data_IF_009061580483
#
_entry.id   IF_009061580483
#
_cell.length_a   1.000
_cell.length_b   1.000
_cell.length_c   1.000
_cell.angle_alpha   90.00
_cell.angle_beta   90.00
_cell.angle_gamma   90.00
#
_symmetry.space_group_name_H-M   'P 1'
#
loop_
_entity.id
_entity.type
_entity.pdbx_description
1 polymer ?
#
# COMPACT_ATOMS: atom_id res chain seq x y z
N UNK A 1 7.94 -9.31 -3.05
CA UNK A 1 6.69 -10.44 -3.64
C UNK A 1 6.23 -10.53 -2.50
N UNK A 2 6.46 -11.50 -1.47
CA UNK A 2 5.39 -11.79 0.05
C UNK A 2 4.86 -10.31 0.68
N UNK A 3 5.23 -9.81 0.35
CA UNK A 3 4.68 -7.93 1.31
C UNK A 3 3.79 -8.26 0.49
N UNK A 4 4.07 -7.22 -0.55
CA UNK A 4 2.54 -7.29 -2.06
C UNK A 4 1.75 -7.99 -1.79
N UNK A 5 2.03 -9.70 -1.90
CA UNK A 5 0.62 -10.62 -2.08
C UNK A 5 -0.10 -10.64 -1.23
N UNK A 6 0.39 -9.90 0.41
CA UNK A 6 -0.48 -10.24 1.72
C UNK A 6 -1.45 -9.11 1.33
N UNK A 7 -0.62 -7.68 1.54
CA UNK A 7 -1.39 -6.55 1.48
C UNK A 7 -2.39 -6.57 0.14
N UNK A 8 -2.07 -6.97 -0.99
CA UNK A 8 -3.31 -7.38 -2.00
C UNK A 8 -4.39 -8.26 -1.89
N UNK A 9 -3.99 -9.48 -1.09
CA UNK A 9 -4.99 -10.48 -0.20
C UNK A 9 -5.87 -10.03 1.05
N UNK A 10 -5.45 -9.27 1.53
CA UNK A 10 -6.52 -8.58 2.57
C UNK A 10 -7.54 -7.45 1.91
N UNK A 11 -6.83 -7.12 0.80
CA UNK A 11 -8.21 -6.36 -0.21
C UNK A 11 -8.94 -7.11 -0.94
N UNK A 12 -8.54 -7.94 -0.98
CA UNK A 12 -9.54 -9.16 -2.01
C UNK A 12 -10.40 -10.31 -0.66
N UNK A 13 -9.51 -10.48 0.37
CA UNK A 13 -10.76 -10.72 1.28
C UNK A 13 -11.87 -10.10 1.82
N UNK A 14 -11.70 -8.76 2.11
CA UNK A 14 -12.40 -7.70 2.48
C UNK A 14 -13.73 -7.63 1.32
N UNK A 15 -13.94 -8.01 0.09
CA UNK A 15 -14.62 -7.97 -1.22
C UNK A 15 -15.86 -8.71 -0.68
N UNK A 16 -15.80 -9.63 -0.04
CA UNK A 16 -17.22 -10.74 0.49
C UNK A 16 -17.72 -9.92 1.53
N UNK A 17 -17.03 -9.16 2.58
CA UNK A 17 -17.61 -8.65 3.51
C UNK A 17 -18.41 -7.41 2.85
N UNK A 18 -17.54 -6.62 1.98
CA UNK A 18 -18.26 -5.43 1.58
C UNK A 18 -19.52 -5.77 0.72
N UNK A 19 -19.43 -6.47 0.12
CA UNK A 19 -20.90 -7.33 -0.56
C UNK A 19 -21.91 -7.84 0.17
N UNK A 20 -21.61 -8.12 1.68
CA UNK A 20 -22.32 -8.31 2.41
C UNK A 20 -23.24 -7.33 3.19
N UNK A 21 -22.24 -6.38 3.18
CA UNK A 21 -22.87 -4.86 4.38
C UNK A 21 -23.49 -3.83 3.19
N UNK A 22 -22.73 -4.08 1.37
CA UNK A 22 -23.75 -3.58 0.70
C UNK A 22 -25.19 -3.95 0.30
N UNK A 23 -25.54 -5.09 0.92
CA UNK A 23 -26.49 -6.13 0.21
C UNK A 23 -26.49 -6.39 -1.28
N UNK A 24 -25.09 -6.05 -1.67
CA UNK A 24 -25.13 -6.44 -3.38
C UNK A 24 -24.92 -7.89 -3.45
N UNK A 25 -25.92 -8.09 -4.73
CA UNK A 25 -25.86 -9.59 -5.24
C UNK A 25 -24.65 -9.98 -6.17
N UNK A 26 -24.01 -11.30 -5.70
CA UNK A 26 -22.93 -11.60 -6.87
C UNK A 26 -23.94 -12.03 -7.78
N UNK A 27 -23.18 -11.23 -8.67
CA UNK A 27 -23.41 -11.40 -10.08
C UNK A 27 -22.30 -11.65 -11.04
N UNK A 28 -22.44 -11.82 -12.46
CA UNK A 28 -21.42 -12.07 -13.56
C UNK A 28 -19.90 -10.68 -12.82
N UNK A 29 -20.34 -9.29 -13.10
CA UNK A 29 -19.78 -8.18 -13.08
C UNK A 29 -19.37 -8.44 -11.68
N UNK A 30 -19.92 -8.25 -10.46
CA UNK A 30 -19.22 -7.89 -9.42
C UNK A 30 -18.32 -9.45 -9.32
N UNK A 31 -18.25 -10.61 -9.66
CA UNK A 31 -17.23 -11.74 -9.45
C UNK A 31 -15.61 -11.08 -10.11
N UNK A 32 -15.88 -10.13 -11.04
CA UNK A 32 -14.98 -9.92 -11.71
C UNK A 32 -14.28 -8.66 -11.18
N UNK A 33 -14.77 -8.37 -10.22
CA UNK A 33 -14.35 -6.66 -9.19
C UNK A 33 -13.01 -7.43 -8.68
N UNK A 34 -12.82 -8.65 -8.06
CA UNK A 34 -11.67 -9.22 -6.72
C UNK A 34 -10.76 -9.32 -8.27
N UNK A 35 -10.82 -9.78 -9.11
CA UNK A 35 -9.79 -10.21 -10.01
C UNK A 35 -9.10 -8.50 -10.45
N UNK A 36 -9.70 -7.65 -11.23
CA UNK A 36 -9.52 -6.11 -11.44
C UNK A 36 -8.67 -5.69 -10.39
N UNK A 37 -9.27 -5.98 -9.49
CA UNK A 37 -8.67 -5.19 -8.26
C UNK A 37 -7.03 -5.45 -7.64
N UNK A 38 -7.68 -6.57 -7.79
CA UNK A 38 -5.87 -7.71 -7.12
C UNK A 38 -5.30 -7.34 -8.20
N UNK A 39 -5.34 -7.10 -9.89
CA UNK A 39 -4.57 -6.51 -10.73
C UNK A 39 -4.34 -5.07 -10.33
N UNK A 40 -4.57 -3.82 -9.90
CA UNK A 40 -4.07 -2.88 -9.32
C UNK A 40 -3.85 -2.70 -8.56
N UNK A 41 -4.22 -3.33 -7.16
CA UNK A 41 -3.71 -3.22 -6.31
C UNK A 41 -2.22 -4.22 -5.83
N UNK A 42 -1.68 -4.74 -7.05
CA UNK A 42 -0.38 -5.52 -7.33
C UNK A 42 0.36 -4.70 -7.54
N UNK A 43 0.30 -3.78 -8.67
CA UNK A 43 1.07 -2.21 -9.53
C UNK A 43 1.28 -1.40 -8.40
N UNK A 44 0.37 -0.89 -7.66
CA UNK A 44 0.69 -0.24 -6.58
C UNK A 44 1.62 -0.40 -5.21
N UNK A 45 1.26 -1.62 -5.29
CA UNK A 45 2.15 -2.71 -4.17
C UNK A 45 3.87 -2.54 -4.43
N UNK A 46 3.74 -2.67 -5.95
CA UNK A 46 5.01 -2.85 -6.51
C UNK A 46 5.87 -1.34 -6.98
N UNK A 47 4.89 -0.57 -7.15
CA UNK A 47 5.54 0.88 -7.15
C UNK A 47 6.31 1.07 -6.09
N UNK A 48 5.63 0.86 -4.54
CA UNK A 48 6.14 1.42 -3.23
C UNK A 48 7.30 0.43 -2.99
N UNK A 49 7.08 -0.60 -3.08
CA UNK A 49 8.54 -1.43 -2.91
C UNK A 49 9.55 -0.94 -3.63
N UNK A 50 9.55 -1.02 -5.20
CA UNK A 50 10.74 -0.59 -5.59
C UNK A 50 11.26 1.07 -5.17
N UNK A 51 10.23 1.75 -4.94
CA UNK A 51 10.65 3.36 -4.50
C UNK A 51 11.59 3.09 -3.32
N UNK A 52 11.09 2.34 -2.46
CA UNK A 52 11.52 1.61 -1.13
C UNK A 52 12.91 1.72 -1.13
N UNK A 53 13.24 0.16 -2.05
CA UNK A 53 14.52 -0.29 -2.42
C UNK A 53 15.59 1.38 -2.93
N UNK A 54 14.71 2.02 -3.52
CA UNK A 54 15.60 3.12 -4.73
C UNK A 54 15.80 3.98 -3.50
N UNK A 55 15.42 3.96 -2.59
CA UNK A 55 15.80 5.37 -1.68
C UNK A 55 16.66 4.81 0.12
N UNK A 56 16.56 3.47 -0.25
CA UNK A 56 16.91 2.37 0.97
C UNK A 56 15.92 2.18 2.11
N UNK A 57 16.50 1.05 2.39
CA UNK A 57 15.35 0.17 3.46
C UNK A 57 15.68 0.90 4.93
N UNK A 58 15.73 2.04 5.01
CA UNK A 58 16.23 2.72 6.03
C UNK A 58 15.07 3.57 6.55
N UNK A 59 14.51 4.03 7.87
CA UNK A 59 13.04 4.21 8.43
C UNK A 59 13.36 5.77 7.68
N UNK A 60 13.72 6.55 7.24
CA UNK A 60 13.81 7.60 6.38
C UNK A 60 13.68 7.57 4.64
N UNK A 61 14.23 6.52 4.74
CA UNK A 61 13.99 6.19 3.05
C UNK A 61 12.76 5.96 2.96
N UNK A 62 11.76 4.58 4.14
CA UNK A 62 11.02 4.48 3.80
C UNK A 62 9.69 5.60 3.68
N UNK A 63 9.72 6.41 4.84
CA UNK A 63 8.94 7.64 4.96
C UNK A 63 8.74 8.51 3.67
N UNK A 64 9.83 8.50 3.29
CA UNK A 64 10.15 9.73 1.50
C UNK A 64 9.64 9.09 0.56
N UNK A 65 9.47 7.24 0.48
CA UNK A 65 9.37 6.79 -0.28
C UNK A 65 7.73 6.43 -0.41
N UNK A 66 6.98 6.44 0.75
CA UNK A 66 5.54 6.17 0.93
C UNK A 66 5.19 7.82 0.61
N UNK A 67 5.76 8.68 1.36
CA UNK A 67 5.68 10.49 0.66
C UNK A 67 5.15 11.06 -0.63
N UNK A 68 6.26 10.23 -1.36
CA UNK A 68 6.79 10.71 -2.35
C UNK A 68 5.75 9.88 -3.38
N UNK A 69 5.82 8.71 -3.57
CA UNK A 69 4.79 7.27 -3.90
C UNK A 69 3.11 7.22 -3.89
N UNK A 70 3.02 7.51 -2.28
CA UNK A 70 1.65 7.32 -1.81
C UNK A 70 0.73 8.88 -2.06
N UNK A 71 1.71 10.00 -3.03
CA UNK A 71 0.56 11.23 -3.16
C UNK A 71 0.40 10.66 -4.90
N UNK A 72 1.13 10.11 -5.58
CA UNK A 72 1.26 9.48 -6.97
C UNK A 72 0.01 9.12 -7.64
N UNK A 73 -0.03 7.68 -6.00
CA UNK A 73 -1.23 7.08 -6.06
C UNK A 73 -2.54 7.08 -5.78
N UNK A 74 -2.18 8.10 -4.64
CA UNK A 74 -3.52 8.93 -4.45
C UNK A 74 -4.03 9.41 -5.41
N UNK A 75 -3.44 10.10 -6.77
CA UNK A 75 -3.90 11.14 -7.61
C UNK A 75 -4.46 10.18 -8.74
N UNK A 76 -3.75 8.96 -8.96
CA UNK A 76 -4.20 8.07 -9.29
C UNK A 76 -5.43 7.49 -9.63
N UNK A 77 -5.49 7.06 -8.37
CA UNK A 77 -6.45 6.50 -7.48
C UNK A 77 -7.89 7.55 -7.64
N UNK A 78 -7.58 8.67 -7.45
CA UNK A 78 -8.71 9.79 -7.22
C UNK A 78 -9.17 9.72 -8.69
N UNK A 79 -8.36 10.04 -9.89
CA UNK A 79 -8.83 10.22 -10.92
C UNK A 79 -9.60 9.08 -11.95
N UNK A 80 -9.01 7.82 -11.06
CA UNK A 80 -9.81 6.17 -11.32
C UNK A 80 -11.11 6.57 -10.71
N UNK A 81 -11.46 6.63 -9.50
CA UNK A 81 -12.58 6.98 -9.08
C UNK A 81 -13.59 8.15 -9.88
N UNK A 82 -13.44 8.78 -10.25
CA UNK A 82 -13.53 10.25 -10.61
C UNK A 82 -14.57 9.35 -12.16
N UNK A 83 -13.30 8.79 -12.68
CA UNK A 83 -14.12 7.97 -14.50
C UNK A 83 -15.42 6.98 -13.87
N UNK A 84 -14.80 6.29 -12.70
CA UNK A 84 -15.79 5.09 -12.51
C UNK A 84 -16.86 5.71 -11.87
N UNK A 85 -16.84 6.77 -11.21
CA UNK A 85 -18.39 8.09 -11.22
C UNK A 85 -19.24 8.18 -11.98
N UNK A 86 -19.24 8.02 -12.93
CA UNK A 86 -19.96 7.92 -14.54
C UNK A 86 -20.70 6.63 -14.57
N UNK A 87 -20.81 5.35 -14.10
CA UNK A 87 -20.69 4.72 -14.31
C UNK A 87 -21.98 4.59 -12.57
N UNK A 88 -22.04 5.42 -12.39
CA UNK A 88 -23.49 5.24 -11.56
C UNK A 88 -24.82 5.86 -12.01
N UNK A 89 -24.62 6.60 -12.84
CA UNK A 89 -25.47 7.22 -13.78
C UNK A 89 -25.96 6.10 -14.71
N UNK A 90 -25.63 4.72 -14.52
CA UNK A 90 -26.03 3.74 -15.39
C UNK A 90 -27.34 3.57 -15.09
N UNK A 91 -28.02 2.82 -15.46
CA UNK A 91 -29.59 2.37 -15.29
C UNK A 91 -29.52 0.60 -15.24
N UNK A 92 -28.53 0.28 -15.04
CA UNK A 92 -28.15 -1.32 -15.11
C UNK A 92 -28.04 -1.79 -13.78
N UNK A 93 -28.73 -2.21 -12.60
CA UNK A 93 -28.47 -2.26 -11.35
C UNK A 93 -27.18 -3.08 -11.08
N UNK A 94 -26.62 -4.22 -12.04
CA UNK A 94 -26.14 -5.07 -11.62
C UNK A 94 -24.09 -4.09 -12.13
N UNK A 95 -24.85 -3.44 -13.07
CA UNK A 95 -23.91 -3.20 -13.51
C UNK A 95 -23.56 -1.81 -12.72
N UNK A 96 -24.67 -0.90 -12.21
CA UNK A 96 -24.05 0.36 -11.47
C UNK A 96 -23.92 -0.51 -9.44
N UNK A 97 -23.77 -1.43 -8.96
CA UNK A 97 -23.34 -2.12 -8.45
C UNK A 97 -21.66 -2.89 -8.49
N UNK A 98 -21.32 -3.40 -9.81
CA UNK A 98 -20.04 -3.16 -9.97
C UNK A 98 -19.14 -2.09 -10.06
N UNK A 99 -19.49 -0.18 -10.70
CA UNK A 99 -19.19 0.43 -10.01
C UNK A 99 -18.58 1.11 -8.38
N UNK A 100 -19.55 0.79 -8.11
CA UNK A 100 -19.87 1.16 -6.56
C UNK A 100 -19.02 0.04 -5.57
N UNK A 101 -18.97 -1.39 -5.79
CA UNK A 101 -17.72 -2.15 -5.32
C UNK A 101 -16.96 -1.89 -5.83
N UNK A 102 -16.16 -1.68 -6.96
CA UNK A 102 -14.82 -1.12 -7.78
C UNK A 102 -14.06 -0.14 -6.87
N UNK A 103 -15.07 0.94 -6.87
CA UNK A 103 -14.56 2.73 -6.31
C UNK A 103 -14.09 2.08 -5.05
N UNK A 104 -15.26 1.31 -4.09
CA UNK A 104 -14.90 0.91 -2.53
C UNK A 104 -13.42 -0.02 -2.70
N UNK A 105 -13.43 -1.01 -3.57
CA UNK A 105 -11.97 -1.51 -3.28
C UNK A 105 -11.00 -1.11 -3.51
N UNK A 106 -10.72 0.13 -4.78
CA UNK A 106 -9.76 0.51 -4.69
C UNK A 106 -9.62 1.54 -3.82
N UNK A 107 -10.08 2.05 -3.37
CA UNK A 107 -10.31 3.31 -2.10
C UNK A 107 -9.34 2.40 -0.95
N UNK A 108 -10.27 1.27 -0.44
CA UNK A 108 -9.30 0.39 0.10
C UNK A 108 -8.02 -0.45 -0.36
N UNK A 109 -8.17 -0.09 -1.41
CA UNK A 109 -6.32 -1.16 -1.92
C UNK A 109 -5.55 0.71 -1.77
N UNK A 110 -5.75 1.52 -2.07
CA UNK A 110 -4.70 2.45 -1.77
C UNK A 110 -4.74 2.98 -0.25
N UNK A 111 -5.61 2.85 1.06
CA UNK A 111 -5.59 2.78 2.32
C UNK A 111 -4.43 1.88 2.38
N UNK A 112 -4.72 0.47 2.30
CA UNK A 112 -3.91 -1.09 2.24
C UNK A 112 -2.28 -0.79 1.96
N UNK A 113 -2.60 -0.19 0.54
CA UNK A 113 -1.00 0.35 -0.15
C UNK A 113 -0.28 1.05 0.85
N UNK A 114 -0.84 1.97 0.94
CA UNK A 114 -0.30 3.53 1.97
C UNK A 114 0.16 2.90 3.67
N UNK A 115 -0.87 2.30 4.36
CA UNK A 115 -0.56 1.72 5.63
C UNK A 115 0.17 0.86 5.60
N UNK A 116 -0.65 -0.48 5.44
CA UNK A 116 -0.61 -1.52 5.61
C UNK A 116 1.07 -1.84 4.87
N UNK A 117 1.40 -1.61 3.90
CA UNK A 117 2.77 -2.20 3.29
C UNK A 117 3.87 -1.84 4.04
N UNK A 118 4.07 -0.21 3.99
CA UNK A 118 5.13 0.35 5.22
C UNK A 118 5.30 -0.05 6.61
N UNK A 119 4.36 -0.40 7.10
CA UNK A 119 4.04 -0.83 8.46
C UNK A 119 4.70 -2.38 8.66
N UNK A 120 3.88 -3.43 7.76
CA UNK A 120 4.66 -4.67 7.52
C UNK A 120 6.31 -5.12 7.48
N UNK A 121 6.62 -4.20 6.35
CA UNK A 121 7.93 -3.70 6.51
C UNK A 121 8.62 -3.47 7.46
N UNK A 122 8.45 -2.24 8.02
CA UNK A 122 8.76 -1.83 9.21
C UNK A 122 9.02 -2.76 10.65
N UNK A 123 7.97 -3.37 10.63
CA UNK A 123 7.59 -4.47 11.76
C UNK A 123 8.72 -5.93 11.59
N UNK A 124 8.65 -6.14 10.06
CA UNK A 124 9.75 -7.65 10.01
C UNK A 124 10.73 -7.09 10.33
N UNK A 125 11.31 -5.60 9.60
CA UNK A 125 12.63 -5.74 10.27
C UNK A 125 12.69 -5.31 11.58
N UNK A 126 12.26 -4.42 12.12
CA UNK A 126 12.20 -4.89 13.68
C UNK A 126 12.46 -6.15 14.27
N UNK A 127 11.69 -7.14 13.84
CA UNK A 127 11.79 -8.21 14.52
C UNK A 127 12.70 -9.07 14.42
N UNK A 128 13.38 -8.97 13.03
CA UNK A 128 14.46 -9.49 12.32
C UNK A 128 15.85 -8.94 13.16
N UNK A 129 15.63 -7.81 13.31
CA UNK A 129 16.89 -7.35 14.43
C UNK A 129 16.90 -8.08 15.83
N UNK A 130 15.87 -7.82 16.36
CA UNK A 130 15.47 -8.72 17.11
C UNK A 130 15.77 -9.92 17.55
N UNK A 131 15.35 -10.96 16.42
CA UNK A 131 15.88 -12.22 16.71
C UNK A 131 17.42 -12.55 16.64
N UNK A 132 17.99 -11.24 15.62
CA UNK A 132 19.45 -11.50 15.84
C UNK A 132 20.07 -10.81 16.85
N UNK A 133 19.29 -10.14 18.25
CA UNK A 133 20.04 -10.06 18.80
C UNK A 133 21.11 -8.61 18.53
N UNK A 134 20.67 -7.86 17.79
CA UNK A 134 20.81 -6.61 17.39
C UNK A 134 19.50 -5.62 18.22
N UNK A 135 20.46 -4.81 18.53
CA UNK A 135 19.66 -3.43 18.92
C UNK A 135 17.83 -2.85 18.15
N UNK A 136 17.00 -2.35 18.73
CA UNK A 136 15.94 -1.75 17.82
C UNK A 136 16.23 -1.59 16.82
N UNK A 137 15.96 -1.74 15.17
CA UNK A 137 16.42 -1.26 14.28
C UNK A 137 16.19 0.35 13.95
N UNK A 138 15.15 0.86 14.72
CA UNK A 138 15.04 2.51 14.37
C UNK A 138 16.03 3.23 15.06
N UNK A 139 16.80 2.59 16.26
CA UNK A 139 17.75 3.11 17.50
C UNK A 139 18.74 3.20 16.49
N UNK A 140 19.46 2.07 15.33
CA UNK A 140 20.63 1.43 15.03
C UNK A 140 20.72 2.48 14.05
N UNK A 141 19.64 3.44 13.19
CA UNK A 141 20.27 4.00 11.89
C UNK A 141 20.74 5.60 12.77
N UNK A 142 20.24 6.01 13.92
CA UNK A 142 20.19 7.04 14.50
C UNK A 142 21.68 7.24 15.31
N UNK A 143 22.33 5.77 15.69
CA UNK A 143 23.38 5.99 16.32
C UNK A 143 24.71 5.74 15.20
N UNK A 144 24.09 5.36 13.82
CA UNK A 144 24.63 5.22 12.75
C UNK A 144 25.51 6.70 12.22
N UNK A 145 24.39 7.44 12.50
CA UNK A 145 24.29 8.74 11.43
C UNK A 145 24.57 9.96 12.28
N UNK A 146 24.71 9.34 13.78
CA UNK A 146 25.87 9.87 14.49
C UNK A 146 27.02 10.19 14.71
N UNK A 147 27.63 8.47 14.88
CA UNK A 147 29.06 8.26 14.37
C UNK A 147 29.23 8.57 13.07
N UNK A 148 29.25 8.58 12.10
CA UNK A 148 29.47 8.79 10.55
C UNK A 148 29.47 10.90 11.14
N UNK A 149 28.64 11.44 11.56
CA UNK A 149 28.82 13.02 11.73
C UNK A 149 29.64 13.16 12.62
N UNK A 150 30.01 12.39 13.63
CA UNK A 150 31.25 12.94 14.61
C UNK A 150 32.80 12.60 14.12
N UNK A 151 32.58 11.30 12.91
CA UNK A 151 33.90 10.97 12.62
C UNK A 151 34.09 12.29 10.91
N UNK A 152 33.33 12.95 10.43
CA UNK A 152 33.40 13.91 9.27
C UNK A 152 33.74 15.36 10.13
N UNK A 153 33.32 14.99 10.92
CA UNK A 153 34.40 16.76 11.93
C UNK A 153 35.29 16.31 12.46
N UNK A 154 35.55 15.22 12.93
CA UNK A 154 37.00 14.81 13.36
C UNK A 154 38.26 15.05 12.13
N UNK A 155 37.96 14.70 11.14
CA UNK A 155 38.41 14.56 9.49
C UNK A 155 38.92 15.95 9.40
N UNK A 156 37.91 17.25 9.16
CA UNK A 156 37.76 18.52 9.28
C UNK A 156 38.69 19.73 10.13
N UNK A 157 39.06 18.89 10.88
CA UNK A 157 39.86 19.47 12.22
C UNK A 157 41.12 18.93 12.24
#
# INVERSE_FOLDING_TARGET
AIFTMAAVAVVVLWQPLLMRQGSVNVNFFTAMVGTLVFGIGVDDSIHIIDRIKDEGETPAGIVKSVSRTGQTIFETTATTCAGLSAGLFVEIPGLQNFFVLMMSLLILALLTSSILLPSFIVSWHELRSRLLGKGPWLDYEDSGALEASSVLEATLE
#
